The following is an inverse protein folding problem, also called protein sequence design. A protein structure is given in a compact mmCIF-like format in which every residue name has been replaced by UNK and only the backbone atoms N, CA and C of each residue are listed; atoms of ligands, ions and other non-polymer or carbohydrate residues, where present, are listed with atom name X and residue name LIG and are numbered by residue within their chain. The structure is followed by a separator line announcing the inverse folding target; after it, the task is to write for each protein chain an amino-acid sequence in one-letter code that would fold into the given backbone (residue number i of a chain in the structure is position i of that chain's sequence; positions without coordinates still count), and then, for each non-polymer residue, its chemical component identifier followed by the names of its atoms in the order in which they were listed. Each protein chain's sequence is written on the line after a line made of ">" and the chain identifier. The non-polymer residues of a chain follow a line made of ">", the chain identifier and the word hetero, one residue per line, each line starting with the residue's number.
data_IF_475508699028
#
_entry.id   IF_475508699028
#
_cell.length_a   1.000
_cell.length_b   1.000
_cell.length_c   1.000
_cell.angle_alpha   90.00
_cell.angle_beta   90.00
_cell.angle_gamma   90.00
#
_symmetry.space_group_name_H-M   'P 1'
#
loop_
_entity.id
_entity.type
_entity.pdbx_description
1 polymer ?
#
# COMPACT_ATOMS: atom_id res chain seq x y z
N UNK A 1 6.58 -6.50 -12.44
CA UNK A 1 5.54 -5.69 -11.22
C UNK A 1 5.12 -4.12 -11.93
N UNK A 2 5.73 -3.34 -12.61
CA UNK A 2 4.90 -2.26 -13.34
C UNK A 2 4.84 -2.17 -14.05
N UNK A 3 4.76 -3.61 -15.23
CA UNK A 3 4.05 -3.42 -16.59
C UNK A 3 2.43 -3.58 -16.21
N UNK A 4 2.27 -4.59 -15.26
CA UNK A 4 0.84 -4.82 -14.73
C UNK A 4 -0.25 -3.37 -14.79
N UNK A 5 0.81 -2.25 -14.14
CA UNK A 5 0.18 -1.14 -13.71
C UNK A 5 0.01 0.07 -15.15
N UNK A 6 0.80 -0.31 -15.61
CA UNK A 6 1.11 0.18 -17.11
C UNK A 6 0.08 -0.52 -18.21
N UNK A 7 -0.85 -0.82 -18.26
CA UNK A 7 -1.70 -1.22 -19.28
C UNK A 7 -2.68 -0.56 -19.61
N UNK A 8 -3.19 -0.15 -20.94
CA UNK A 8 -4.32 0.78 -21.12
C UNK A 8 -5.52 -0.06 -20.71
N UNK A 9 -5.56 -1.08 -20.19
CA UNK A 9 -6.69 -1.90 -19.58
C UNK A 9 -6.40 -2.26 -18.39
N UNK A 10 -7.25 -2.68 -17.22
CA UNK A 10 -7.60 -3.16 -16.49
C UNK A 10 -7.75 -4.62 -16.16
N UNK A 11 -8.24 -5.37 -17.38
CA UNK A 11 -8.53 -7.06 -17.66
C UNK A 11 -7.26 -7.11 -18.32
N UNK A 12 -6.04 -6.32 -19.01
CA UNK A 12 -4.70 -6.80 -19.63
C UNK A 12 -3.72 -6.47 -18.51
N UNK A 13 -3.96 -5.80 -17.34
CA UNK A 13 -3.10 -5.52 -16.54
C UNK A 13 -3.21 -6.49 -15.44
N UNK A 14 -4.70 -7.45 -15.14
CA UNK A 14 -4.76 -8.60 -14.27
C UNK A 14 -4.18 -9.60 -14.96
N UNK A 15 -4.02 -10.06 -16.25
CA UNK A 15 -3.67 -10.82 -17.37
C UNK A 15 -1.84 -11.00 -16.72
N UNK A 16 -1.29 -9.74 -16.45
CA UNK A 16 0.20 -9.42 -16.50
C UNK A 16 -0.16 -9.70 -15.26
N UNK A 17 -0.67 -9.23 -13.99
CA UNK A 17 -0.38 -9.83 -12.43
C UNK A 17 -0.38 -11.16 -12.28
N UNK A 18 -1.23 -12.08 -12.92
CA UNK A 18 -1.83 -13.37 -12.60
C UNK A 18 -0.08 -14.07 -13.52
N UNK A 19 0.09 -13.54 -14.64
CA UNK A 19 1.77 -13.85 -14.90
C UNK A 19 2.35 -13.91 -14.03
N UNK A 20 2.50 -13.16 -13.36
CA UNK A 20 3.87 -12.73 -12.54
C UNK A 20 3.35 -13.32 -11.20
N UNK A 21 2.30 -13.67 -10.50
CA UNK A 21 2.11 -14.70 -9.41
C UNK A 21 2.51 -15.81 -9.57
N UNK A 22 2.31 -16.61 -11.05
CA UNK A 22 1.89 -18.29 -11.71
C UNK A 22 3.94 -18.05 -11.36
N UNK A 23 4.89 -17.18 -11.71
CA UNK A 23 5.82 -17.52 -12.21
C UNK A 23 7.42 -16.63 -11.63
N UNK A 24 6.85 -15.88 -10.49
CA UNK A 24 8.31 -15.32 -9.40
C UNK A 24 8.39 -15.98 -8.74
N UNK A 25 7.73 -16.59 -8.42
CA UNK A 25 8.16 -17.66 -6.98
C UNK A 25 9.33 -19.11 -7.46
N UNK A 26 8.82 -18.86 -8.75
CA UNK A 26 10.24 -20.47 -9.17
C UNK A 26 10.96 -19.99 -10.22
N UNK A 27 11.32 -18.48 -10.19
CA UNK A 27 12.19 -18.14 -10.91
C UNK A 27 13.53 -18.14 -10.71
N UNK A 28 14.68 -19.09 -11.96
CA UNK A 28 15.65 -18.70 -11.20
C UNK A 28 16.43 -18.27 -10.96
N UNK A 29 16.06 -16.51 -10.75
CA UNK A 29 17.00 -15.73 -10.38
C UNK A 29 16.42 -15.44 -8.96
N UNK A 30 17.40 -15.12 -8.25
CA UNK A 30 17.49 -15.53 -6.46
C UNK A 30 16.06 -14.35 -6.29
N UNK A 31 16.43 -12.85 -6.50
CA UNK A 31 15.87 -11.79 -6.26
C UNK A 31 14.28 -12.18 -6.66
N UNK A 32 14.15 -12.76 -7.67
CA UNK A 32 13.00 -12.32 -8.24
C UNK A 32 12.36 -13.77 -7.65
N UNK A 33 12.95 -14.71 -7.23
CA UNK A 33 11.94 -16.09 -6.36
C UNK A 33 11.74 -15.56 -5.42
N UNK A 34 13.00 -14.40 -4.47
CA UNK A 34 12.09 -14.16 -3.01
C UNK A 34 11.27 -12.50 -3.00
N UNK A 35 11.23 -11.76 -3.89
CA UNK A 35 10.08 -11.54 -4.24
C UNK A 35 8.83 -12.29 -4.61
N UNK A 36 8.82 -12.76 -5.27
CA UNK A 36 7.66 -13.63 -5.79
C UNK A 36 6.69 -14.47 -4.73
N UNK A 37 7.80 -14.80 -3.49
CA UNK A 37 7.05 -15.53 -2.36
C UNK A 37 6.16 -14.63 -1.64
N UNK A 38 6.46 -13.65 -1.07
CA UNK A 38 5.15 -12.55 -0.35
C UNK A 38 4.25 -12.19 -1.37
N UNK A 39 4.60 -12.20 -2.69
CA UNK A 39 3.14 -12.06 -4.02
C UNK A 39 2.33 -12.90 -3.72
N UNK A 40 2.97 -14.49 -3.94
CA UNK A 40 1.88 -15.71 -3.65
C UNK A 40 0.88 -15.61 -2.52
N UNK A 41 1.64 -15.43 -1.40
CA UNK A 41 0.81 -14.79 -0.04
C UNK A 41 -0.41 -13.97 -0.38
N UNK A 42 -0.42 -13.04 -1.52
CA UNK A 42 -1.07 -11.80 -1.27
C UNK A 42 -1.57 -12.29 -2.82
N UNK A 43 -1.47 -13.49 -3.25
CA UNK A 43 -2.56 -13.99 -4.24
C UNK A 43 -3.92 -12.82 -4.92
N UNK A 44 -4.90 -12.95 -3.57
CA UNK A 44 -5.74 -12.24 -3.79
C UNK A 44 -5.72 -10.52 -3.67
N UNK A 45 -5.27 -9.96 -3.20
CA UNK A 45 -5.12 -8.52 -3.09
C UNK A 45 -3.99 -7.92 -3.99
N UNK A 46 -3.22 -9.06 -4.23
CA UNK A 46 -2.54 -7.93 -5.86
C UNK A 46 -3.59 -7.69 -6.67
N UNK A 47 -4.02 -8.46 -7.24
CA UNK A 47 -4.61 -8.32 -8.74
C UNK A 47 -6.19 -7.69 -8.12
N UNK A 48 -6.41 -7.30 -7.19
CA UNK A 48 -7.65 -6.75 -6.22
C UNK A 48 -7.96 -5.16 -7.29
N UNK A 49 -6.25 -4.76 -7.70
CA UNK A 49 -6.78 -3.50 -7.89
C UNK A 49 -7.33 -2.88 -9.24
N UNK A 50 -6.97 -4.48 -10.16
CA UNK A 50 -7.81 -4.31 -11.47
C UNK A 50 -9.01 -4.81 -11.45
N UNK A 51 -9.49 -5.43 -10.14
CA UNK A 51 -11.09 -5.95 -10.37
C UNK A 51 -12.25 -5.38 -9.49
N UNK A 52 -11.29 -4.33 -8.43
CA UNK A 52 -12.25 -3.41 -7.79
C UNK A 52 -11.76 -1.92 -8.45
N UNK A 53 -11.77 -1.78 -9.65
CA UNK A 53 -11.78 -0.74 -10.59
C UNK A 53 -10.70 0.41 -9.85
N UNK A 54 -9.75 0.25 -9.19
CA UNK A 54 -8.38 0.92 -8.82
C UNK A 54 -8.28 1.28 -7.50
N UNK A 55 -9.24 0.44 -6.72
CA UNK A 55 -9.14 0.48 -5.09
C UNK A 55 -7.60 0.15 -4.63
N UNK A 56 -7.09 1.18 -4.14
CA UNK A 56 -5.52 1.13 -3.47
C UNK A 56 -5.32 1.32 -2.29
N UNK A 57 -4.42 0.96 -1.77
CA UNK A 57 -3.93 1.77 -0.16
C UNK A 57 -3.36 3.04 -0.16
N UNK A 58 -3.85 4.19 -0.99
CA UNK A 58 -3.30 4.94 -1.26
C UNK A 58 -3.99 6.01 0.30
N UNK A 59 -5.25 5.65 0.07
CA UNK A 59 -5.93 6.80 1.22
C UNK A 59 -5.43 6.41 3.13
N UNK A 60 -5.05 4.89 3.20
CA UNK A 60 -4.49 4.25 4.21
C UNK A 60 -2.86 5.11 4.26
N UNK A 61 -2.06 5.13 3.54
CA UNK A 61 -0.94 5.64 3.32
C UNK A 61 -0.33 7.01 3.25
N UNK A 62 -1.94 7.90 3.19
CA UNK A 62 -1.92 8.95 3.52
C UNK A 62 -2.46 9.55 4.86
N UNK A 63 -3.20 8.75 5.71
CA UNK A 63 -3.15 8.89 6.78
C UNK A 63 -2.08 8.41 8.05
N UNK A 64 -1.06 7.10 7.27
CA UNK A 64 0.05 7.18 8.05
C UNK A 64 0.89 7.97 7.61
N UNK A 65 1.03 8.77 6.54
CA UNK A 65 1.90 9.74 6.63
C UNK A 65 1.72 11.01 7.18
N UNK A 66 0.22 11.20 7.85
CA UNK A 66 0.04 12.22 8.62
C UNK A 66 0.59 11.51 9.93
N UNK A 67 0.43 10.73 10.24
CA UNK A 67 0.64 9.80 12.09
C UNK A 67 2.34 9.88 12.10
N UNK A 68 3.07 9.96 11.11
CA UNK A 68 4.57 9.61 11.03
C UNK A 68 4.53 11.65 10.56
N UNK A 69 4.51 12.38 9.93
CA UNK A 69 4.70 13.73 10.34
C UNK A 69 4.80 14.71 11.57
N UNK A 70 3.30 13.90 12.22
CA UNK A 70 2.85 14.02 13.89
C UNK A 70 3.94 13.47 14.65
N UNK A 71 4.34 12.51 14.65
CA UNK A 71 5.13 11.87 15.51
C UNK A 71 6.65 12.44 15.29
N UNK A 72 7.29 13.05 14.29
CA UNK A 72 7.75 14.11 13.99
C UNK A 72 8.02 15.27 14.90
N UNK A 73 6.74 15.96 14.89
CA UNK A 73 7.05 17.24 15.32
C UNK A 73 6.22 17.02 16.85
N UNK A 74 5.62 15.95 17.41
CA UNK A 74 5.37 16.22 18.79
C UNK A 74 6.35 15.54 19.54
N UNK A 75 7.52 14.89 19.51
CA UNK A 75 8.35 14.34 20.24
C UNK A 75 7.66 13.24 20.82
N UNK A 76 7.31 12.39 19.87
CA UNK A 76 6.82 10.93 20.62
C UNK A 76 5.79 10.96 20.84
N UNK A 77 4.92 9.93 21.55
CA UNK A 77 3.38 9.61 22.40
C UNK A 77 3.87 9.36 23.87
N UNK A 78 3.39 10.60 24.34
CA UNK A 78 3.52 10.39 26.20
C UNK A 78 2.30 10.73 26.85
N UNK A 79 1.18 10.95 26.06
CA UNK A 79 0.22 11.40 26.54
C UNK A 79 -0.95 11.17 25.48
N UNK A 80 -2.06 10.55 26.03
CA UNK A 80 -3.08 9.81 24.91
C UNK A 80 -3.79 11.38 24.52
N UNK A 81 -4.63 12.00 25.46
CA UNK A 81 -5.02 13.17 25.15
C UNK A 81 -4.76 14.17 24.23
N UNK A 82 -3.10 14.53 24.87
CA UNK A 82 -2.25 15.81 24.02
C UNK A 82 -2.30 14.70 22.61
N UNK A 83 -2.12 14.02 22.47
CA UNK A 83 -1.83 13.27 21.14
C UNK A 83 -2.96 13.21 20.55
N UNK A 84 -4.30 12.34 20.86
CA UNK A 84 -5.64 13.11 19.95
C UNK A 84 -5.52 14.77 19.71
N UNK A 85 -5.22 15.36 20.28
CA UNK A 85 -5.43 17.18 20.06
C UNK A 85 -4.82 16.92 19.01
N UNK A 86 -3.54 16.68 19.12
CA UNK A 86 -2.69 17.04 18.06
C UNK A 86 -2.60 16.93 16.47
N UNK A 87 -3.63 15.28 17.16
CA UNK A 87 -3.57 14.64 15.46
C UNK A 87 -4.96 15.23 15.15
N UNK A 88 -5.99 15.61 15.45
CA UNK A 88 -7.03 16.34 15.20
C UNK A 88 -6.66 17.71 14.43
N UNK A 89 -5.40 18.30 15.35
CA UNK A 89 -4.42 19.62 14.90
C UNK A 89 -4.39 19.39 13.33
N UNK A 90 -3.60 18.51 13.28
CA UNK A 90 -2.62 18.51 11.97
C UNK A 90 -3.43 17.91 10.72
N UNK A 91 -4.82 16.60 11.22
CA UNK A 91 -5.73 16.23 10.32
C UNK A 91 -6.72 17.46 9.79
N UNK A 92 -6.77 18.89 10.43
CA UNK A 92 -8.02 19.93 10.42
C UNK A 92 -9.31 19.14 11.06
N UNK A 93 -9.17 18.66 11.69
CA UNK A 93 -10.33 18.27 12.45
C UNK A 93 -10.51 18.63 13.91
N UNK A 94 -9.22 19.88 14.27
CA UNK A 94 -9.60 20.79 15.44
C UNK A 94 -10.66 21.41 15.50
N UNK A 95 -11.69 21.54 15.66
CA UNK A 95 -13.01 22.93 16.27
C UNK A 95 -12.41 23.54 17.38
N UNK A 96 -12.22 25.08 17.08
CA UNK A 96 -11.68 25.88 18.32
C UNK A 96 -13.37 26.73 18.31
#
# INVERSE_FOLDING_TARGET
>A
MRSAYHQTSHADGCKVAEKILASFASCPIPEIARLGRPLSQWREAFPAYFTTDGANNGGTEAINGLIELHRRVARGFRNRENYRLRMLLIGGGLSL
#
